data_IF_720040454799
#
_entry.id   IF_720040454799
#
_cell.length_a   1.000
_cell.length_b   1.000
_cell.length_c   1.000
_cell.angle_alpha   90.00
_cell.angle_beta   90.00
_cell.angle_gamma   90.00
#
_symmetry.space_group_name_H-M   'P 1'
#
loop_
_entity.id
_entity.type
_entity.pdbx_description
1 polymer ?
#
# COMPACT_ATOMS: atom_id res chain seq x y z
N UNK A 1 25.23 -9.25 40.94
CA UNK A 1 26.15 -8.39 39.82
C UNK A 1 25.21 -8.61 38.91
N UNK A 2 24.24 -7.70 38.51
CA UNK A 2 23.64 -7.62 37.69
C UNK A 2 24.61 -7.49 35.98
N UNK A 3 23.74 -8.45 35.28
CA UNK A 3 23.93 -8.54 33.74
C UNK A 3 24.44 -7.58 33.15
N UNK A 4 24.02 -6.06 33.58
CA UNK A 4 23.75 -5.18 32.51
C UNK A 4 25.21 -4.20 33.16
N UNK A 5 25.31 -4.69 34.73
CA UNK A 5 26.74 -4.10 35.47
C UNK A 5 27.96 -4.46 34.43
N UNK A 6 27.86 -6.14 33.95
CA UNK A 6 29.16 -6.54 33.29
C UNK A 6 29.21 -5.89 31.87
N UNK A 7 28.08 -5.16 31.44
CA UNK A 7 28.19 -4.72 29.45
C UNK A 7 29.24 -3.40 29.77
N UNK A 8 30.13 -3.26 28.39
CA UNK A 8 30.79 -2.43 28.56
C UNK A 8 30.31 -1.17 28.36
N UNK A 9 30.92 0.06 28.79
CA UNK A 9 30.49 1.55 28.41
C UNK A 9 30.00 1.82 26.99
N UNK A 10 29.03 2.04 26.96
CA UNK A 10 28.16 2.66 25.76
C UNK A 10 27.29 1.02 24.93
N UNK A 11 27.20 0.33 25.67
CA UNK A 11 26.83 -0.73 24.83
C UNK A 11 25.05 -0.54 24.47
N UNK A 12 24.27 0.66 25.17
CA UNK A 12 23.18 1.44 24.62
C UNK A 12 22.92 1.53 23.36
N UNK A 13 24.45 2.29 22.93
CA UNK A 13 24.24 3.04 21.78
C UNK A 13 23.61 1.40 20.87
N UNK A 14 24.70 0.27 21.12
CA UNK A 14 24.02 -0.33 19.96
C UNK A 14 22.40 -0.67 19.85
N UNK A 15 21.60 -0.90 21.12
CA UNK A 15 20.50 -1.27 21.20
C UNK A 15 19.59 -0.07 20.51
N UNK A 16 20.18 1.24 20.59
CA UNK A 16 19.06 2.14 19.50
C UNK A 16 19.57 1.77 18.51
N UNK A 17 21.04 1.99 18.07
CA UNK A 17 20.86 1.07 16.62
C UNK A 17 19.94 0.07 15.96
N UNK A 18 20.18 -0.59 16.54
CA UNK A 18 19.11 -2.26 16.51
C UNK A 18 18.17 -1.53 16.04
N UNK A 19 17.20 -0.89 16.92
CA UNK A 19 15.81 -0.34 17.34
C UNK A 19 15.34 0.72 16.05
N UNK A 20 16.20 1.60 15.95
CA UNK A 20 16.22 2.26 14.30
C UNK A 20 16.41 2.20 13.08
N UNK A 21 16.75 0.23 13.14
CA UNK A 21 17.34 0.28 11.77
C UNK A 21 15.93 -0.98 11.63
N UNK A 22 15.48 -1.93 13.15
CA UNK A 22 14.30 -2.65 12.76
C UNK A 22 13.25 -1.55 12.27
N UNK A 23 13.07 -0.42 13.07
CA UNK A 23 11.87 0.51 12.53
C UNK A 23 11.56 0.90 10.87
N UNK A 24 13.00 1.06 10.58
CA UNK A 24 13.12 1.39 8.87
C UNK A 24 12.70 0.30 8.50
N UNK A 25 13.47 -1.10 8.85
CA UNK A 25 12.76 -2.60 8.20
C UNK A 25 10.93 -3.01 8.35
N UNK A 26 10.67 -2.23 9.64
CA UNK A 26 9.12 -2.34 9.62
C UNK A 26 8.57 -1.13 8.68
N UNK A 27 8.71 -0.58 8.50
CA UNK A 27 8.45 0.69 7.65
C UNK A 27 8.28 0.07 6.12
N UNK A 28 9.27 -0.36 5.74
CA UNK A 28 9.48 -0.87 4.42
C UNK A 28 8.78 -1.92 4.19
N UNK A 29 8.68 -2.56 5.10
CA UNK A 29 7.75 -3.88 4.81
C UNK A 29 6.16 -3.70 4.75
N UNK A 30 5.63 -2.32 5.74
CA UNK A 30 4.60 -2.30 5.95
C UNK A 30 4.22 -1.32 4.72
N UNK A 31 4.85 -0.47 4.08
CA UNK A 31 4.28 0.31 3.18
C UNK A 31 4.08 -0.42 1.56
N UNK A 32 5.53 -1.93 1.67
CA UNK A 32 5.47 -2.87 0.46
C UNK A 32 3.62 -3.74 0.41
N UNK A 33 3.40 -3.77 2.05
CA UNK A 33 2.05 -4.70 2.08
C UNK A 33 1.08 -3.53 1.78
N UNK A 34 1.45 -2.42 2.01
CA UNK A 34 0.18 -1.43 1.33
C UNK A 34 0.44 -1.16 0.34
N UNK A 35 1.21 -1.00 -0.20
CA UNK A 35 1.37 -1.10 -1.88
C UNK A 35 0.30 -2.28 -2.91
N UNK A 36 0.71 -3.64 -2.05
CA UNK A 36 0.39 -4.49 -2.71
C UNK A 36 -1.88 -4.68 -2.62
N UNK A 37 -1.76 -4.71 -1.42
CA UNK A 37 -3.28 -3.66 -1.01
C UNK A 37 -3.89 -2.97 -0.98
N UNK A 38 -3.39 -2.21 -2.36
CA UNK A 38 -3.74 -0.72 -2.56
C UNK A 38 -4.00 0.30 -1.52
N UNK A 39 -3.72 0.23 -0.78
CA UNK A 39 -4.05 1.09 0.90
C UNK A 39 -3.59 2.46 -0.31
N UNK A 40 -2.35 2.75 -1.04
CA UNK A 40 -2.05 4.18 -1.07
C UNK A 40 -3.01 4.36 -2.47
N UNK A 41 -3.94 3.78 -2.92
CA UNK A 41 -4.40 4.09 -4.03
C UNK A 41 -5.24 5.58 -4.13
N UNK A 42 -3.79 6.14 -4.37
CA UNK A 42 -4.07 7.93 -4.97
C UNK A 42 -5.72 8.74 -5.74
N UNK A 43 -6.37 7.68 -5.84
CA UNK A 43 -7.52 7.93 -6.57
C UNK A 43 -8.43 8.31 -5.45
N UNK A 44 -8.22 8.64 -4.67
CA UNK A 44 -9.17 9.61 -3.63
C UNK A 44 -9.58 11.14 -4.47
N UNK A 45 -8.61 11.65 -4.89
CA UNK A 45 -8.84 12.48 -5.80
C UNK A 45 -9.34 12.18 -7.34
N UNK A 46 -9.53 11.83 -7.80
CA UNK A 46 -10.33 11.19 -9.13
C UNK A 46 -11.68 10.88 -8.89
N UNK A 47 -12.01 10.12 -7.65
CA UNK A 47 -13.74 9.75 -7.91
C UNK A 47 -14.70 10.94 -7.40
N UNK A 48 -13.90 12.04 -6.79
CA UNK A 48 -14.95 13.16 -7.22
C UNK A 48 -15.38 14.03 -8.10
N UNK A 49 -14.96 13.08 -9.32
CA UNK A 49 -14.64 13.78 -10.70
C UNK A 49 -15.96 13.02 -11.69
N UNK A 50 -16.73 13.78 -11.71
CA UNK A 50 -17.83 13.13 -12.82
C UNK A 50 -17.95 14.05 -14.12
N UNK A 51 -18.83 13.37 -15.30
CA UNK A 51 -18.72 14.08 -16.61
C UNK A 51 -18.83 15.77 -16.79
N UNK A 52 -19.95 15.36 -15.53
CA UNK A 52 -20.32 17.39 -15.41
C UNK A 52 -18.78 18.39 -15.31
N UNK A 53 -18.37 17.98 -14.54
CA UNK A 53 -16.87 18.51 -14.29
C UNK A 53 -16.21 18.46 -15.41
N UNK A 54 -16.25 18.05 -16.41
CA UNK A 54 -15.77 18.54 -17.82
C UNK A 54 -14.82 19.37 -18.00
N UNK A 55 -15.76 20.36 -18.22
CA UNK A 55 -15.31 22.01 -18.50
C UNK A 55 -14.39 22.75 -17.35
N UNK A 56 -14.38 22.02 -15.98
CA UNK A 56 -12.81 22.55 -15.16
C UNK A 56 -11.84 21.55 -15.17
N UNK A 57 -12.08 20.77 -15.96
CA UNK A 57 -10.01 20.31 -16.21
C UNK A 57 -9.33 21.09 -17.85
N UNK A 58 -7.97 20.91 -17.73
CA UNK A 58 -7.48 20.45 -19.13
C UNK A 58 -7.94 19.41 -19.91
N UNK A 59 -7.39 18.95 -21.23
CA UNK A 59 -7.17 18.08 -21.91
C UNK A 59 -6.58 16.94 -21.46
N UNK A 60 -5.36 17.48 -20.76
CA UNK A 60 -4.49 16.30 -20.14
C UNK A 60 -4.97 15.91 -18.99
N UNK A 61 -5.85 16.25 -18.02
CA UNK A 61 -6.24 16.01 -16.64
C UNK A 61 -7.13 14.98 -17.08
N UNK A 62 -8.17 15.38 -18.04
CA UNK A 62 -9.25 14.32 -18.23
C UNK A 62 -8.50 12.71 -19.31
N UNK A 63 -7.36 12.96 -19.96
CA UNK A 63 -6.58 12.05 -20.14
C UNK A 63 -6.51 10.94 -18.84
N UNK A 64 -5.73 11.73 -18.08
CA UNK A 64 -5.15 11.08 -16.94
C UNK A 64 -6.44 10.76 -16.02
N UNK A 65 -7.73 11.08 -16.06
CA UNK A 65 -8.43 10.78 -15.42
C UNK A 65 -9.00 9.45 -16.25
N UNK A 66 -9.64 9.44 -17.46
CA UNK A 66 -9.23 8.07 -17.87
C UNK A 66 -8.53 6.87 -17.73
N UNK A 67 -7.39 7.06 -18.03
CA UNK A 67 -6.19 6.03 -17.53
C UNK A 67 -6.70 5.36 -16.51
N UNK A 68 -6.70 6.22 -15.02
CA UNK A 68 -6.98 5.98 -14.01
C UNK A 68 -8.32 5.32 -13.34
N UNK A 69 -9.33 5.58 -14.04
CA UNK A 69 -11.21 4.72 -14.67
C UNK A 69 -10.59 3.38 -15.05
N UNK A 70 -9.97 3.24 -15.85
CA UNK A 70 -9.36 1.92 -16.59
C UNK A 70 -8.54 1.16 -16.13
N UNK A 71 -7.81 1.89 -14.77
CA UNK A 71 -6.62 1.36 -13.85
C UNK A 71 -7.84 0.28 -13.02
N UNK A 72 -8.52 1.44 -12.70
CA UNK A 72 -9.66 1.00 -11.49
C UNK A 72 -10.55 -0.14 -12.21
N UNK A 73 -11.21 0.15 -13.61
CA UNK A 73 -12.10 -1.40 -13.65
C UNK A 73 -10.99 -2.64 -14.12
N UNK A 74 -10.01 -2.31 -14.23
CA UNK A 74 -9.18 -3.84 -14.19
C UNK A 74 -8.25 -4.29 -12.79
N UNK A 75 -8.56 -3.38 -11.88
CA UNK A 75 -8.31 -4.01 -10.71
C UNK A 75 -9.19 -4.89 -10.19
N UNK A 76 -10.39 -4.09 -10.47
CA UNK A 76 -12.00 -4.42 -9.89
C UNK A 76 -11.93 -6.29 -10.96
N UNK A 77 -11.40 -6.06 -12.05
CA UNK A 77 -11.96 -7.25 -12.64
C UNK A 77 -10.90 -8.39 -11.98
N UNK A 78 -9.88 -8.20 -11.59
CA UNK A 78 -8.46 -9.30 -11.20
C UNK A 78 -9.30 -9.78 -9.63
N UNK A 79 -9.62 -8.48 -8.89
CA UNK A 79 -10.50 -8.88 -7.38
C UNK A 79 -11.76 -9.74 -7.67
N UNK A 80 -12.43 -10.06 -8.42
CA UNK A 80 -13.61 -10.51 -9.10
C UNK A 80 -12.94 -11.85 -9.37
N UNK A 81 -12.28 -11.88 -10.15
CA UNK A 81 -11.18 -13.29 -10.73
C UNK A 81 -10.54 -14.51 -9.88
N UNK A 82 -10.16 -13.57 -8.62
CA UNK A 82 -9.52 -14.07 -7.87
C UNK A 82 -10.68 -14.30 -6.77
N UNK A 83 -11.64 -13.72 -6.17
CA UNK A 83 -12.90 -14.09 -5.72
C UNK A 83 -13.76 -15.80 -6.30
N UNK A 84 -14.05 -15.49 -7.28
CA UNK A 84 -14.49 -16.11 -8.28
C UNK A 84 -13.78 -17.80 -8.36
N UNK A 85 -12.37 -17.23 -8.32
CA UNK A 85 -11.87 -18.66 -8.57
C UNK A 85 -11.33 -19.04 -7.04
N UNK A 86 -11.27 -18.53 -6.11
CA UNK A 86 -11.48 -18.88 -4.80
C UNK A 86 -13.06 -20.01 -4.06
N UNK A 87 -14.07 -19.05 -4.90
CA UNK A 87 -15.41 -19.81 -4.39
C UNK A 87 -15.31 -21.14 -5.44
N UNK A 88 -14.52 -21.19 -6.49
CA UNK A 88 -14.57 -22.40 -7.12
C UNK A 88 -13.79 -23.90 -6.35
N UNK A 89 -12.73 -22.82 -6.01
CA UNK A 89 -11.90 -24.01 -5.16
C UNK A 89 -12.48 -24.66 -3.93
N UNK A 90 -12.98 -23.83 -3.65
CA UNK A 90 -14.25 -23.96 -1.93
C UNK A 90 -15.33 -24.63 -2.02
N UNK A 91 -16.00 -24.74 -3.27
CA UNK A 91 -17.42 -25.66 -4.28
C UNK A 91 -16.64 -27.00 -4.66
N UNK A 92 -14.98 -27.46 -4.86
CA UNK A 92 -14.63 -28.72 -5.05
C UNK A 92 -13.81 -29.53 -4.14
N UNK A 93 -13.94 -29.03 -2.84
CA UNK A 93 -13.01 -29.48 -1.50
C UNK A 93 -14.22 -30.11 -0.89
#
# INVERSE_FOLDING_TARGET
>A
MGFFESLPDGWTIYVWLFAGAAIIIAAIWWMRWGFKNEQFDEDIKYLVFNEADKDKMTSDDFAKAQAVMKAQMASRERHLAMQAAQQAAQKRS
#
